data_IF_285121626194
#
_entry.id   IF_285121626194
#
_cell.length_a   1.000
_cell.length_b   1.000
_cell.length_c   1.000
_cell.angle_alpha   90.00
_cell.angle_beta   90.00
_cell.angle_gamma   90.00
#
_symmetry.space_group_name_H-M   'P 1'
#
loop_
_entity.id
_entity.type
_entity.pdbx_description
1 polymer ?
#
# COMPACT_ATOMS: atom_id res chain seq x y z
N UNK A 1 -9.74 -17.60 -24.87
CA UNK A 1 -10.38 -17.58 -23.30
C UNK A 1 -9.17 -18.51 -22.78
N UNK A 2 -9.60 -19.99 -23.07
CA UNK A 2 -8.84 -20.96 -22.74
C UNK A 2 -7.24 -20.93 -22.34
N UNK A 3 -6.65 -20.93 -23.48
CA UNK A 3 -4.74 -20.46 -23.17
C UNK A 3 -4.37 -19.23 -22.37
N UNK A 4 -5.57 -18.29 -21.98
CA UNK A 4 -5.11 -16.99 -21.51
C UNK A 4 -5.17 -17.66 -19.71
N UNK A 5 -5.96 -18.82 -19.86
CA UNK A 5 -5.81 -18.99 -17.80
C UNK A 5 -4.49 -20.05 -18.21
N UNK A 6 -4.49 -20.75 -18.85
CA UNK A 6 -3.12 -21.96 -19.51
C UNK A 6 -2.09 -21.34 -18.73
N UNK A 7 -1.93 -19.82 -19.80
CA UNK A 7 -0.55 -19.01 -19.14
C UNK A 7 -0.28 -18.06 -17.96
N UNK A 8 -1.62 -18.12 -17.08
CA UNK A 8 -1.34 -17.87 -16.01
C UNK A 8 -1.45 -19.08 -14.93
N UNK A 9 -1.95 -20.03 -15.21
CA UNK A 9 -1.46 -21.22 -14.06
C UNK A 9 -0.02 -21.42 -14.28
N UNK A 10 0.74 -21.46 -15.81
CA UNK A 10 1.90 -21.34 -16.39
C UNK A 10 2.85 -20.69 -15.26
N UNK A 11 2.52 -19.29 -15.65
CA UNK A 11 3.04 -18.49 -14.81
C UNK A 11 3.24 -18.93 -13.15
N UNK A 12 2.09 -19.05 -12.29
CA UNK A 12 1.92 -19.30 -11.04
C UNK A 12 2.81 -20.64 -10.84
N UNK A 13 2.95 -21.41 -11.80
CA UNK A 13 3.36 -22.75 -11.35
C UNK A 13 4.90 -22.46 -11.60
N UNK A 14 5.56 -21.82 -12.28
CA UNK A 14 6.76 -21.50 -12.47
C UNK A 14 7.31 -20.63 -11.26
N UNK A 15 6.29 -19.58 -10.81
CA UNK A 15 6.54 -18.75 -9.91
C UNK A 15 7.16 -19.83 -8.75
N UNK A 16 5.80 -20.73 -8.01
CA UNK A 16 5.76 -21.21 -7.56
C UNK A 16 6.86 -22.11 -6.89
N UNK A 17 7.67 -23.03 -8.09
CA UNK A 17 8.75 -24.02 -8.37
C UNK A 17 9.87 -22.59 -7.52
N UNK A 18 9.88 -21.68 -8.30
CA UNK A 18 10.90 -20.86 -7.68
C UNK A 18 11.15 -20.43 -6.44
N UNK A 19 9.79 -20.24 -6.25
CA UNK A 19 9.70 -20.12 -4.49
C UNK A 19 10.60 -20.98 -3.88
N UNK A 20 9.30 -22.48 -4.00
CA UNK A 20 9.78 -23.55 -3.47
C UNK A 20 11.73 -24.11 -3.46
N UNK A 21 12.20 -24.15 -4.95
CA UNK A 21 13.52 -24.82 -5.20
C UNK A 21 14.54 -24.37 -5.09
N UNK A 22 14.74 -22.71 -5.22
CA UNK A 22 15.72 -21.27 -5.47
C UNK A 22 16.25 -21.15 -3.81
N UNK A 23 15.18 -21.19 -2.87
CA UNK A 23 15.16 -20.61 -1.25
C UNK A 23 15.09 -21.83 -0.44
N UNK A 24 16.10 -22.16 -0.55
CA UNK A 24 16.19 -23.26 1.29
C UNK A 24 16.45 -22.24 1.80
N UNK A 25 15.06 -22.12 3.15
CA UNK A 25 15.59 -22.11 4.28
C UNK A 25 16.82 -21.93 5.16
N UNK A 26 17.73 -20.71 5.04
CA UNK A 26 18.32 -20.57 5.91
C UNK A 26 18.80 -19.98 7.38
N UNK A 27 18.74 -20.37 8.42
CA UNK A 27 18.76 -19.92 9.48
C UNK A 27 19.96 -19.13 10.07
N UNK A 28 19.98 -18.15 10.22
CA UNK A 28 20.90 -17.06 11.22
C UNK A 28 22.29 -16.93 10.51
N UNK A 29 23.23 -16.37 11.21
CA UNK A 29 24.39 -15.35 11.27
C UNK A 29 24.91 -14.50 10.29
N UNK A 30 26.25 -14.11 10.44
CA UNK A 30 26.18 -12.60 11.65
C UNK A 30 26.38 -11.16 10.98
N UNK A 31 26.34 -10.33 12.27
CA UNK A 31 25.96 -8.45 11.78
C UNK A 31 28.30 -8.70 11.57
N UNK A 32 28.20 -8.17 10.21
CA UNK A 32 29.65 -7.46 9.51
C UNK A 32 29.62 -6.12 10.59
N UNK A 33 30.49 -5.64 11.23
CA UNK A 33 30.73 -4.48 11.27
C UNK A 33 31.62 -3.85 10.48
N UNK A 34 31.52 -3.06 9.74
CA UNK A 34 32.37 -2.01 8.68
C UNK A 34 31.84 -0.21 8.53
N UNK A 35 32.89 0.58 8.92
CA UNK A 35 32.57 1.84 9.44
C UNK A 35 31.45 3.06 8.65
N UNK A 36 31.08 3.71 8.72
CA UNK A 36 30.71 4.70 7.76
C UNK A 36 31.35 5.68 6.92
N UNK A 37 31.14 5.51 5.68
CA UNK A 37 32.15 6.64 5.04
C UNK A 37 30.46 8.20 4.50
N UNK A 38 31.19 9.16 4.82
CA UNK A 38 30.38 10.13 4.67
C UNK A 38 28.95 10.02 3.46
N UNK A 39 27.66 10.45 3.80
CA UNK A 39 26.96 10.41 2.52
C UNK A 39 27.02 11.97 2.48
N UNK A 40 26.66 12.33 1.62
CA UNK A 40 26.61 13.22 0.86
C UNK A 40 24.82 13.94 0.95
N UNK A 41 24.79 14.86 1.35
CA UNK A 41 23.04 15.87 0.67
C UNK A 41 22.12 15.15 1.21
N UNK A 42 21.24 15.52 2.17
CA UNK A 42 19.85 14.82 2.02
C UNK A 42 19.11 15.58 1.40
N UNK A 43 17.87 14.33 0.39
CA UNK A 43 17.19 13.85 -0.79
C UNK A 43 16.00 14.23 0.17
N UNK A 44 14.82 15.23 -0.57
CA UNK A 44 13.61 15.15 -0.29
C UNK A 44 13.06 13.99 -0.20
N UNK A 45 13.35 12.68 -0.74
CA UNK A 45 13.01 11.54 0.01
C UNK A 45 13.00 11.07 1.43
N UNK A 46 14.33 11.63 1.90
CA UNK A 46 14.65 10.76 3.05
C UNK A 46 13.82 11.96 3.70
N UNK A 47 13.43 12.82 3.72
CA UNK A 47 13.12 13.95 4.59
C UNK A 47 11.59 14.16 5.22
N UNK A 48 11.22 12.36 5.86
CA UNK A 48 10.05 12.06 6.64
C UNK A 48 10.51 12.50 7.83
N UNK A 49 10.33 13.70 8.62
CA UNK A 49 10.58 14.49 10.07
C UNK A 49 8.71 14.53 10.47
N UNK A 50 9.08 13.66 11.83
CA UNK A 50 7.98 13.48 12.60
C UNK A 50 7.30 15.69 12.94
N UNK A 51 6.42 15.82 12.47
CA UNK A 51 5.97 17.31 13.52
C UNK A 51 3.93 17.41 13.47
N UNK A 52 3.57 17.52 14.18
CA UNK A 52 2.75 17.76 15.20
C UNK A 52 1.26 16.90 14.60
N UNK A 53 0.29 16.70 15.50
CA UNK A 53 -0.80 15.69 15.32
C UNK A 53 -1.64 15.95 14.36
N UNK A 54 -1.32 17.15 13.45
CA UNK A 54 -2.07 17.38 12.71
C UNK A 54 -1.18 17.26 11.06
N UNK A 55 -0.27 17.16 10.97
CA UNK A 55 0.61 17.18 9.31
C UNK A 55 0.91 15.58 9.37
N UNK A 56 0.16 14.53 9.89
CA UNK A 56 -0.36 12.93 9.18
C UNK A 56 -0.42 13.15 7.84
N UNK A 57 -1.23 14.09 7.05
CA UNK A 57 -1.45 14.23 6.36
C UNK A 57 -0.69 14.97 4.63
N UNK A 58 0.95 14.28 4.69
CA UNK A 58 1.78 14.68 3.93
C UNK A 58 3.07 13.55 3.72
N UNK A 59 3.13 12.98 2.55
CA UNK A 59 4.10 12.71 2.53
C UNK A 59 5.06 13.50 1.68
N UNK A 60 6.71 13.50 2.11
CA UNK A 60 7.90 14.31 1.39
C UNK A 60 7.50 14.32 -0.32
N UNK A 61 7.32 13.18 -0.73
CA UNK A 61 7.17 13.13 -2.07
C UNK A 61 6.14 13.76 -2.70
N UNK A 62 4.77 13.58 -2.05
CA UNK A 62 3.45 13.92 -2.49
C UNK A 62 3.80 16.04 -3.00
N UNK A 63 3.27 16.39 -3.93
CA UNK A 63 2.80 17.59 -4.25
C UNK A 63 2.55 18.59 -3.93
N UNK A 64 1.34 18.11 -2.98
CA UNK A 64 0.66 18.50 -1.97
C UNK A 64 -0.10 17.57 -1.05
N UNK A 65 -0.33 18.33 0.32
CA UNK A 65 -0.97 17.74 1.23
C UNK A 65 -2.29 17.06 1.05
N UNK A 66 -2.24 15.63 1.42
CA UNK A 66 -3.92 14.74 1.30
C UNK A 66 -4.49 15.94 1.65
N UNK A 67 -5.56 16.18 0.99
CA UNK A 67 -7.32 16.47 1.65
C UNK A 67 -8.34 15.98 1.19
N UNK A 68 -9.22 15.34 2.14
CA UNK A 68 -10.67 15.06 1.69
C UNK A 68 -11.73 15.78 2.77
N UNK A 69 -12.43 16.16 2.86
CA UNK A 69 -13.87 16.44 3.19
C UNK A 69 -14.20 15.66 3.95
N UNK A 70 -14.33 14.61 3.20
CA UNK A 70 -15.52 12.82 4.48
C UNK A 70 -14.15 12.53 5.85
N UNK A 71 -13.14 13.13 5.15
CA UNK A 71 -11.99 12.24 6.33
C UNK A 71 -11.62 13.38 7.25
N UNK A 72 -12.56 14.32 7.79
CA UNK A 72 -12.26 15.67 8.70
C UNK A 72 -13.45 14.57 9.93
N UNK A 73 -12.93 14.94 11.34
CA UNK A 73 -13.29 14.46 12.20
C UNK A 73 -15.15 14.56 12.33
N UNK A 74 -15.12 15.64 11.99
CA UNK A 74 -16.71 15.81 11.74
C UNK A 74 -17.53 15.86 11.07
N UNK A 75 -16.98 15.17 9.34
CA UNK A 75 -17.50 14.41 8.55
C UNK A 75 -17.48 12.76 9.59
N UNK A 76 -16.07 12.66 10.00
CA UNK A 76 -16.39 11.18 10.33
C UNK A 76 -17.06 10.66 11.69
N UNK A 77 -17.65 11.70 12.63
CA UNK A 77 -18.79 11.74 13.80
C UNK A 77 -20.28 11.48 12.72
N UNK A 78 -20.51 12.21 11.93
CA UNK A 78 -21.61 12.36 11.09
C UNK A 78 -21.68 11.45 10.15
N UNK A 79 -20.94 9.92 9.91
CA UNK A 79 -20.96 8.49 9.34
C UNK A 79 -22.15 8.07 10.04
N UNK A 80 -21.72 7.83 11.25
CA UNK A 80 -22.67 6.97 12.33
C UNK A 80 -24.00 7.62 12.06
N UNK A 81 -24.62 8.54 11.54
CA UNK A 81 -26.36 8.79 11.12
C UNK A 81 -25.89 8.91 10.05
N UNK A 82 -25.50 8.48 9.30
CA UNK A 82 -26.09 8.24 8.05
C UNK A 82 -26.57 6.64 7.58
N UNK A 83 -27.34 6.72 6.43
CA UNK A 83 -28.19 5.51 6.57
C UNK A 83 -27.26 4.22 6.22
N UNK A 84 -26.55 4.32 5.43
CA UNK A 84 -25.25 3.06 4.76
C UNK A 84 -24.44 2.79 6.46
N UNK A 85 -24.35 3.53 6.70
CA UNK A 85 -23.33 2.91 8.13
C UNK A 85 -23.62 2.05 8.58
N UNK A 86 -25.05 1.86 9.19
CA UNK A 86 -25.94 0.46 9.91
C UNK A 86 -25.46 -0.47 9.03
N UNK A 87 -25.91 -0.33 7.63
CA UNK A 87 -26.83 -1.17 6.83
C UNK A 87 -24.99 -2.18 5.85
N UNK A 88 -24.31 -1.52 5.84
CA UNK A 88 -23.14 -1.54 5.43
C UNK A 88 -21.96 -2.38 6.73
N UNK A 89 -22.29 -2.56 7.68
CA UNK A 89 -21.43 -2.81 8.85
C UNK A 89 -20.67 -4.20 8.22
N UNK A 90 -21.38 -5.30 7.74
CA UNK A 90 -20.83 -6.73 7.61
C UNK A 90 -19.77 -6.29 6.64
N UNK A 91 -19.56 -4.95 5.81
CA UNK A 91 -18.66 -5.30 4.73
C UNK A 91 -17.14 -4.87 5.14
N UNK A 92 -16.61 -5.63 4.35
CA UNK A 92 -14.70 -5.70 4.70
C UNK A 92 -14.70 -4.01 4.72
N UNK A 93 -15.18 -2.84 3.69
CA UNK A 93 -14.67 -1.63 3.25
C UNK A 93 -15.15 -1.02 4.47
N UNK A 94 -16.69 -1.01 4.82
CA UNK A 94 -16.78 -0.49 6.54
C UNK A 94 -16.13 -0.80 7.78
N UNK A 95 -15.89 -2.04 7.89
CA UNK A 95 -14.84 -2.27 9.09
C UNK A 95 -13.66 -2.17 8.79
N UNK A 96 -13.09 -1.67 7.73
CA UNK A 96 -11.68 -1.05 7.01
C UNK A 96 -11.53 0.12 7.79
N UNK A 97 -12.85 1.36 7.44
CA UNK A 97 -12.70 2.69 7.59
C UNK A 97 -13.25 3.01 8.90
N UNK A 98 -13.66 2.33 9.68
CA UNK A 98 -14.40 2.70 10.86
C UNK A 98 -13.52 1.82 12.24
N UNK A 99 -12.88 1.04 11.81
CA UNK A 99 -11.77 0.22 12.93
C UNK A 99 -10.78 1.25 13.49
N UNK A 100 -10.54 1.31 14.69
CA UNK A 100 -10.10 2.80 15.60
C UNK A 100 -8.61 2.87 14.81
N UNK A 101 -8.19 1.83 14.78
CA UNK A 101 -6.49 2.04 14.42
C UNK A 101 -6.35 2.66 13.09
N UNK A 102 -7.14 2.19 11.96
CA UNK A 102 -7.68 3.24 11.24
C UNK A 102 -7.62 4.64 10.96
N UNK A 103 -8.23 4.71 12.01
CA UNK A 103 -8.69 6.41 12.28
C UNK A 103 -7.44 7.33 12.29
N UNK A 104 -6.19 6.86 12.08
CA UNK A 104 -4.98 7.48 12.50
C UNK A 104 -4.17 7.25 11.17
N UNK A 105 -4.40 6.35 10.09
CA UNK A 105 -3.70 6.04 8.92
C UNK A 105 -4.41 5.82 7.31
N UNK A 106 -4.85 7.38 7.44
CA UNK A 106 -5.91 8.33 6.48
C UNK A 106 -4.73 9.24 6.19
N UNK A 107 -4.50 9.64 4.83
CA UNK A 107 -4.45 8.55 3.67
C UNK A 107 -3.85 7.20 3.82
N UNK A 108 -4.38 5.98 3.34
CA UNK A 108 -4.08 4.63 3.11
C UNK A 108 -3.38 4.48 1.26
N UNK A 109 -2.42 3.37 1.42
CA UNK A 109 -1.49 3.46 0.09
C UNK A 109 -0.60 2.08 0.68
N UNK A 110 -0.13 2.21 -0.74
CA UNK A 110 1.75 1.33 -0.76
C UNK A 110 2.02 2.38 -1.15
N UNK A 111 3.46 2.17 -0.62
CA UNK A 111 5.25 2.06 -0.59
C UNK A 111 5.21 1.69 -2.13
N UNK A 112 5.35 1.56 -3.16
CA UNK A 112 5.76 1.54 -4.69
C UNK A 112 7.16 1.84 -5.21
N UNK A 113 8.01 0.92 -4.61
CA UNK A 113 9.52 0.89 -5.30
C UNK A 113 9.67 1.15 -7.12
N UNK A 114 9.86 2.03 -7.68
CA UNK A 114 10.34 1.57 -9.09
C UNK A 114 11.71 1.10 -9.48
N UNK A 115 12.45 0.12 -9.67
CA UNK A 115 13.50 -0.50 -9.74
C UNK A 115 14.56 -0.47 -10.91
N UNK A 116 13.35 -0.81 -11.91
CA UNK A 116 14.08 -0.77 -13.06
C UNK A 116 13.28 0.81 -14.15
N UNK A 117 14.22 0.80 -14.97
CA UNK A 117 14.65 2.22 -15.81
C UNK A 117 14.75 2.11 -16.87
N UNK A 118 14.52 1.01 -17.99
CA UNK A 118 14.81 1.01 -19.51
C UNK A 118 13.56 1.96 -20.16
N UNK A 119 14.10 2.06 -21.35
CA UNK A 119 12.84 2.41 -22.27
C UNK A 119 11.77 1.68 -22.13
N UNK A 120 11.95 0.65 -22.33
CA UNK A 120 10.54 -0.54 -22.11
C UNK A 120 9.88 -0.33 -21.13
N UNK A 121 10.33 -0.35 -19.66
CA UNK A 121 9.86 -0.17 -18.82
C UNK A 121 9.31 1.36 -18.66
N UNK A 122 9.93 2.23 -19.31
CA UNK A 122 9.82 3.93 -19.21
C UNK A 122 8.11 3.65 -19.90
N UNK A 123 7.84 3.03 -21.11
CA UNK A 123 6.07 2.76 -22.10
C UNK A 123 5.78 1.58 -20.71
N UNK A 124 6.01 0.85 -20.40
CA UNK A 124 5.12 -0.02 -19.57
C UNK A 124 4.53 0.58 -18.35
N UNK A 125 5.31 1.42 -17.88
CA UNK A 125 5.20 1.98 -15.87
C UNK A 125 3.53 2.54 -16.25
N UNK A 126 3.24 3.13 -16.82
CA UNK A 126 2.16 4.05 -16.76
C UNK A 126 1.00 2.96 -17.10
N UNK A 127 0.95 2.09 -17.46
CA UNK A 127 0.29 1.53 -17.73
C UNK A 127 -0.09 0.18 -16.74
N UNK A 128 1.31 -0.42 -16.09
CA UNK A 128 1.18 -1.06 -14.92
C UNK A 128 0.61 -0.15 -13.46
N UNK A 129 0.76 0.42 -13.38
CA UNK A 129 0.04 1.54 -12.41
C UNK A 129 -1.54 1.94 -12.28
N UNK A 130 -1.69 2.04 -13.39
CA UNK A 130 -3.19 1.68 -14.10
C UNK A 130 -3.77 0.71 -13.36
N UNK A 131 -3.09 -0.61 -14.45
CA UNK A 131 -4.11 -1.86 -13.91
C UNK A 131 -3.64 -2.13 -12.16
N UNK A 132 -2.87 -1.52 -11.89
CA UNK A 132 -2.60 -1.88 -10.02
C UNK A 132 -4.28 -1.28 -9.41
N UNK A 133 -4.45 0.28 -10.05
CA UNK A 133 -5.36 0.46 -9.79
C UNK A 133 -6.60 0.07 -10.02
N UNK A 134 -6.89 -0.57 -11.18
CA UNK A 134 -7.88 -0.86 -11.56
C UNK A 134 -7.97 -2.35 -10.78
N UNK A 135 -7.66 -3.19 -10.95
CA UNK A 135 -7.23 -4.34 -9.56
C UNK A 135 -7.74 -4.35 -8.13
N UNK A 136 -6.98 -3.14 -7.62
CA UNK A 136 -7.22 -2.49 -6.41
C UNK A 136 -9.15 -2.28 -6.26
N UNK A 137 -8.97 -0.81 -6.85
CA UNK A 137 -10.85 -0.74 -7.40
C UNK A 137 -11.87 -2.01 -7.42
N UNK A 138 -11.70 -2.95 -8.21
CA UNK A 138 -12.27 -3.72 -8.61
C UNK A 138 -12.53 -4.89 -7.22
N UNK A 139 -10.94 -4.85 -6.31
CA UNK A 139 -11.25 -6.12 -5.27
C UNK A 139 -11.97 -5.25 -3.89
N UNK A 140 -12.04 -3.93 -4.54
CA UNK A 140 -12.81 -3.02 -3.16
C UNK A 140 -14.17 -2.91 -3.63
N UNK A 141 -14.35 -2.82 -4.92
CA UNK A 141 -15.94 -3.32 -4.76
C UNK A 141 -16.43 -4.69 -5.18
N UNK A 142 -15.52 -5.28 -4.96
CA UNK A 142 -15.83 -6.74 -5.09
C UNK A 142 -17.05 -7.38 -4.40
N UNK A 143 -17.40 -6.83 -3.12
CA UNK A 143 -18.38 -6.90 -1.56
C UNK A 143 -19.58 -6.42 -2.18
N UNK A 144 -19.92 -5.16 -2.57
CA UNK A 144 -20.89 -4.77 -3.40
C UNK A 144 -20.89 -5.92 -4.83
N UNK A 145 -19.84 -6.04 -5.77
CA UNK A 145 -20.62 -6.83 -7.00
C UNK A 145 -20.76 -8.00 -6.72
N UNK A 146 -20.23 -8.83 -6.23
CA UNK A 146 -19.92 -10.74 -5.93
C UNK A 146 -20.85 -10.75 -4.09
N UNK A 147 -20.96 -9.99 -3.52
CA UNK A 147 -21.39 -10.93 -2.17
C UNK A 147 -22.95 -11.12 -2.54
N UNK A 148 -23.78 -12.11 -2.09
CA UNK A 148 -25.50 -12.36 -1.77
C UNK A 148 -25.97 -11.40 -1.50
N UNK A 149 -27.24 -11.26 -2.06
CA UNK A 149 -27.97 -9.37 -1.13
C UNK A 149 -28.20 -10.08 0.41
N UNK A 150 -28.49 -10.67 0.90
CA UNK A 150 -27.74 -11.22 2.43
C UNK A 150 -26.62 -10.73 3.42
N UNK A 151 -25.57 -10.42 1.89
CA UNK A 151 -23.96 -10.17 3.06
C UNK A 151 -24.09 -8.87 2.29
N UNK A 152 -24.46 -8.52 1.54
CA UNK A 152 -24.08 -6.92 0.62
C UNK A 152 -25.11 -5.70 1.83
N UNK A 153 -25.62 -5.85 2.50
CA UNK A 153 -26.22 -5.06 3.49
C UNK A 153 -26.49 -4.02 2.76
N UNK A 154 -27.42 -3.58 1.97
CA UNK A 154 -27.59 -3.02 0.99
C UNK A 154 -26.72 -2.43 -0.10
N UNK A 155 -26.99 -1.50 -1.41
CA UNK A 155 -26.90 -1.47 -2.43
C UNK A 155 -26.15 0.12 -2.36
N UNK A 156 -25.96 0.79 -1.06
CA UNK A 156 -25.16 2.07 -0.93
C UNK A 156 -23.51 1.76 -1.21
N UNK A 157 -22.97 2.50 -1.90
CA UNK A 157 -21.39 2.14 -1.95
C UNK A 157 -20.98 3.00 -0.90
N UNK A 158 -21.12 3.78 -0.57
CA UNK A 158 -20.00 5.02 -0.15
C UNK A 158 -19.18 4.44 0.68
N UNK A 159 -19.38 3.00 1.78
CA UNK A 159 -18.07 2.53 2.18
C UNK A 159 -16.82 2.20 1.18
N UNK A 160 -17.35 1.68 -0.01
CA UNK A 160 -16.52 1.85 -0.69
C UNK A 160 -15.60 2.94 -1.58
N UNK A 161 -16.59 3.88 -2.11
CA UNK A 161 -16.19 5.24 -2.32
C UNK A 161 -15.41 6.09 -1.40
N UNK A 162 -15.40 5.62 0.13
CA UNK A 162 -14.42 6.50 0.96
C UNK A 162 -13.03 5.82 0.99
N UNK A 163 -13.10 4.37 0.82
CA UNK A 163 -12.02 3.58 0.82
C UNK A 163 -10.81 3.92 -0.58
N UNK A 164 -11.97 4.13 -1.47
CA UNK A 164 -10.98 4.53 -2.81
C UNK A 164 -10.67 5.90 -2.74
N UNK A 165 -11.24 6.69 -1.96
CA UNK A 165 -11.06 8.35 -2.21
C UNK A 165 -9.81 8.94 -1.09
N UNK A 166 -9.51 7.71 -0.13
CA UNK A 166 -9.02 7.55 0.89
C UNK A 166 -7.49 6.73 0.86
N UNK A 167 -7.41 6.82 -0.67
CA UNK A 167 -6.01 5.71 -1.18
C UNK A 167 -5.26 7.12 -1.97
N UNK A 168 -4.08 6.88 -1.20
CA UNK A 168 -3.11 7.10 -1.73
C UNK A 168 -1.77 6.79 -1.67
N UNK A 169 -1.34 6.24 -2.89
CA UNK A 169 0.72 5.44 -3.37
C UNK A 169 1.61 6.76 -2.94
N UNK A 170 2.20 6.06 -1.91
CA UNK A 170 3.93 6.39 -1.95
C UNK A 170 4.48 5.92 -3.44
N UNK A 171 5.07 6.42 -4.05
CA UNK A 171 5.41 5.95 -5.42
C UNK A 171 7.20 6.64 -5.42
N UNK A 172 8.27 5.88 -4.92
CA UNK A 172 9.62 6.04 -4.98
C UNK A 172 10.03 6.24 -6.20
N UNK A 173 10.48 6.96 -7.17
CA UNK A 173 10.76 6.92 -8.58
C UNK A 173 12.15 7.82 -8.92
N UNK A 174 13.28 7.16 -8.48
CA UNK A 174 14.33 8.00 -8.48
C UNK A 174 15.12 7.18 -9.36
N UNK A 175 15.99 6.84 -10.62
CA UNK A 175 16.51 6.00 -11.51
C UNK A 175 18.18 6.11 -10.56
N UNK A 176 18.56 7.42 -10.72
CA UNK A 176 20.21 7.35 -9.49
C UNK A 176 20.21 6.22 -8.86
N UNK A 177 19.31 6.35 -7.53
CA UNK A 177 19.27 5.66 -6.31
C UNK A 177 18.67 4.14 -6.64
N UNK A 178 17.51 3.84 -7.28
CA UNK A 178 16.86 2.55 -7.10
C UNK A 178 17.12 1.66 -8.60
N UNK A 179 17.15 1.97 -9.49
CA UNK A 179 17.54 1.21 -10.99
C UNK A 179 18.74 0.03 -10.06
N UNK A 180 18.17 -1.24 -10.34
CA UNK A 180 18.63 -2.02 -10.25
C UNK A 180 18.94 -2.67 -8.93
N UNK A 181 18.21 -1.85 -8.34
CA UNK A 181 18.04 -2.38 -6.35
C UNK A 181 17.27 -3.64 -5.91
N UNK A 182 18.23 -4.23 -5.25
CA UNK A 182 17.76 -5.40 -4.44
C UNK A 182 16.75 -5.02 -3.66
N UNK A 183 15.71 -6.51 -3.28
CA UNK A 183 14.69 -6.61 -2.67
C UNK A 183 15.19 -6.08 -0.84
N UNK A 184 16.64 -6.33 -0.83
CA UNK A 184 17.04 -5.99 0.97
C UNK A 184 17.55 -5.04 0.96
N UNK A 185 17.84 -3.96 -0.32
CA UNK A 185 18.16 -2.46 -0.34
C UNK A 185 16.91 -1.78 -0.56
N UNK A 186 15.28 -2.09 -0.96
CA UNK A 186 13.92 -1.55 -0.76
C UNK A 186 13.98 -2.16 1.16
N UNK A 187 13.86 -3.44 1.33
CA UNK A 187 14.09 -3.28 2.57
C UNK A 187 13.80 -3.10 3.96
N UNK A 188 15.60 -2.75 3.79
CA UNK A 188 16.03 -1.92 4.43
C UNK A 188 15.47 -0.23 4.50
N UNK A 189 15.32 0.02 3.13
CA UNK A 189 15.34 1.25 3.44
C UNK A 189 13.23 1.48 3.98
N UNK A 190 12.84 0.68 3.47
CA UNK A 190 11.46 0.76 4.01
C UNK A 190 11.40 0.40 5.72
N UNK A 191 12.19 0.04 6.07
CA UNK A 191 12.11 0.07 7.92
C UNK A 191 12.57 1.03 8.36
N UNK A 192 14.10 1.75 7.12
CA UNK A 192 14.30 2.57 8.06
C UNK A 192 13.21 3.80 7.85
N UNK A 193 12.89 3.77 6.95
CA UNK A 193 10.75 5.00 6.52
C UNK A 193 10.17 4.73 7.75
N UNK A 194 9.98 3.37 8.13
CA UNK A 194 8.78 3.16 9.09
C UNK A 194 9.36 3.99 10.41
N UNK A 195 10.60 3.56 11.07
CA UNK A 195 11.10 4.20 11.83
C UNK A 195 11.39 5.96 12.27
N UNK A 196 11.40 6.56 10.99
CA UNK A 196 11.48 8.12 10.76
C UNK A 196 10.34 8.20 10.81
N UNK A 197 8.78 7.92 10.12
CA UNK A 197 7.93 8.28 10.34
C UNK A 197 6.76 7.86 11.59
N UNK A 198 7.77 7.41 12.67
CA UNK A 198 6.95 6.73 13.89
C UNK A 198 5.82 5.74 13.63
N UNK A 199 5.83 5.31 12.05
CA UNK A 199 4.73 3.87 11.50
C UNK A 199 5.27 2.55 12.47
N UNK A 200 6.31 2.63 12.62
CA UNK A 200 7.22 1.20 13.26
C UNK A 200 6.41 0.47 14.40
N UNK A 201 6.02 1.43 15.22
CA UNK A 201 4.66 1.77 16.62
C UNK A 201 3.35 0.76 16.24
N UNK A 202 3.03 0.69 14.92
CA UNK A 202 1.64 0.52 14.43
C UNK A 202 2.03 -1.06 13.93
N UNK A 203 3.03 -1.14 12.92
CA UNK A 203 3.36 -2.00 11.74
C UNK A 203 3.60 -3.37 12.95
N UNK A 204 3.70 -3.67 14.40
CA UNK A 204 3.72 -4.46 15.02
C UNK A 204 1.89 -5.38 15.58
N UNK A 205 1.35 -4.40 15.29
CA UNK A 205 -0.44 -4.76 15.67
C UNK A 205 -0.98 -4.74 14.41
N UNK A 206 -0.90 -4.30 13.12
CA UNK A 206 -1.40 -4.19 11.92
C UNK A 206 -0.60 -5.14 11.35
N UNK A 207 -1.37 -6.30 11.28
CA UNK A 207 -0.90 -7.29 9.84
C UNK A 207 -0.61 -6.93 8.39
N UNK A 208 0.24 -5.99 8.64
CA UNK A 208 1.17 -5.85 7.05
C UNK A 208 1.71 -6.89 6.51
N UNK A 209 1.11 -7.99 6.07
CA UNK A 209 1.11 -8.68 4.76
C UNK A 209 -0.01 -8.05 3.47
N UNK A 210 0.83 -7.53 2.87
CA UNK A 210 0.79 -8.10 1.43
C UNK A 210 2.61 -7.65 1.06
N UNK A 211 2.58 -9.22 1.21
CA UNK A 211 3.67 -10.07 0.46
C UNK A 211 2.75 -10.02 -0.93
N UNK A 212 2.95 -9.63 -1.83
CA UNK A 212 3.48 -10.42 -3.14
C UNK A 212 5.05 -11.15 -3.37
N UNK A 213 4.59 -12.47 -2.63
CA UNK A 213 5.33 -13.31 -2.64
C UNK A 213 4.40 -13.84 -3.80
#
# INVERSE_FOLDING_TARGET
MVLSIIYYIFLLLVFFYFAKYKFPRMSSVPVPTTKPTPVPASDPNDKAEATPEDEFYHHPIWPERWYNSDFTHEARRRWIDEPWYKDTASRDSHRFITKPVFNHFFPWGFIIYRTVYTDESDILWPLAMEKISDELNSSIEGSLRYAPPSRRGGDDSSPEQLIQASHKDVVICDAIRWDGASIEQVRNHFAEYLRKTGQAIYCDTAICFVSCY
#
